data_IF_929393770145
#
_entry.id   IF_929393770145
#
_cell.length_a   1.000
_cell.length_b   1.000
_cell.length_c   1.000
_cell.angle_alpha   90.00
_cell.angle_beta   90.00
_cell.angle_gamma   90.00
#
_symmetry.space_group_name_H-M   'P 1'
#
loop_
_entity.id
_entity.type
_entity.pdbx_description
1 polymer ?
#
# COMPACT_ATOMS: atom_id res chain seq x y z
N UNK A 1 19.22 -7.57 -1.14
CA UNK A 1 19.06 -7.16 0.23
C UNK A 1 17.61 -7.24 0.62
N UNK A 2 17.03 -8.23 2.09
CA UNK A 2 15.89 -8.49 2.04
C UNK A 2 15.46 -6.78 2.30
N UNK A 3 13.83 -6.26 1.96
CA UNK A 3 13.88 -4.87 2.30
C UNK A 3 13.29 -5.37 3.83
N UNK A 4 14.03 -4.99 5.09
CA UNK A 4 13.54 -4.88 6.55
C UNK A 4 12.28 -4.52 6.56
N UNK A 5 11.56 -5.55 7.60
CA UNK A 5 10.29 -5.43 8.38
C UNK A 5 9.47 -4.17 7.90
N UNK A 6 10.46 -3.08 8.50
CA UNK A 6 10.02 -1.57 9.08
C UNK A 6 9.84 -1.53 7.61
N UNK A 7 10.51 -1.48 6.50
CA UNK A 7 10.47 -0.96 4.91
C UNK A 7 9.34 -1.64 4.13
N UNK A 8 8.81 -2.73 4.30
CA UNK A 8 7.66 -3.06 3.82
C UNK A 8 6.32 -2.64 4.65
N UNK A 9 6.54 -2.59 5.66
CA UNK A 9 5.35 -1.81 6.66
C UNK A 9 5.17 -0.03 6.22
N UNK A 10 6.51 0.40 6.09
CA UNK A 10 6.42 2.05 5.71
C UNK A 10 6.02 2.38 4.65
N UNK A 11 6.51 1.39 3.54
CA UNK A 11 5.83 0.90 1.95
C UNK A 11 4.09 1.29 1.82
N UNK A 12 3.76 0.49 2.74
CA UNK A 12 2.23 0.20 3.09
C UNK A 12 1.49 1.40 3.55
N UNK A 13 2.35 1.60 4.21
CA UNK A 13 1.58 2.85 5.36
C UNK A 13 1.54 4.24 4.72
N UNK A 14 2.52 4.44 3.48
CA UNK A 14 2.80 5.68 2.73
C UNK A 14 2.01 5.65 1.43
N UNK A 15 1.40 4.38 0.83
CA UNK A 15 0.26 3.84 0.07
C UNK A 15 -0.81 3.97 0.16
N UNK A 16 -1.06 3.10 1.94
CA UNK A 16 -2.26 3.50 2.80
C UNK A 16 -2.53 5.29 2.56
N UNK A 17 -1.90 5.42 3.29
CA UNK A 17 -1.85 7.57 4.00
C UNK A 17 -2.21 8.11 2.70
N UNK A 18 -1.40 8.31 1.62
CA UNK A 18 -1.94 8.88 0.19
C UNK A 18 -3.34 8.84 -0.33
N UNK A 19 -3.71 7.33 -0.67
CA UNK A 19 -4.59 7.03 -0.95
C UNK A 19 -6.30 7.62 0.01
N UNK A 20 -6.07 6.97 1.31
CA UNK A 20 -6.61 7.54 2.40
C UNK A 20 -7.07 9.26 2.63
N UNK A 21 -5.76 9.69 2.38
CA UNK A 21 -5.44 11.44 2.28
C UNK A 21 -6.66 11.88 1.14
N UNK A 22 -6.43 11.06 -0.26
CA UNK A 22 -6.74 11.43 -1.31
C UNK A 22 -8.79 11.20 -1.77
N UNK A 23 -9.02 9.86 -0.50
CA UNK A 23 -10.66 9.15 -0.39
C UNK A 23 -11.45 10.35 0.63
N UNK A 24 -10.06 10.94 1.93
CA UNK A 24 -10.94 11.74 2.74
C UNK A 24 -10.95 13.32 2.20
N UNK A 25 -10.33 13.37 1.31
CA UNK A 25 -10.34 15.02 0.83
C UNK A 25 -11.37 14.85 -0.17
N UNK A 26 -11.55 13.74 -1.00
CA UNK A 26 -12.69 13.67 -1.79
C UNK A 26 -14.11 13.99 -0.90
N UNK A 27 -14.26 13.03 -0.36
CA UNK A 27 -15.39 12.55 1.03
C UNK A 27 -15.25 13.51 1.63
N UNK A 28 -14.80 14.49 2.29
CA UNK A 28 -14.15 15.58 2.74
C UNK A 28 -15.04 16.44 1.90
N UNK A 29 -14.70 16.54 1.14
CA UNK A 29 -15.23 17.80 -0.27
C UNK A 29 -16.44 17.41 -0.09
N UNK A 30 -17.03 16.35 -0.65
CA UNK A 30 -18.77 15.85 -1.25
C UNK A 30 -19.56 16.35 0.52
N UNK A 31 -18.83 16.00 1.29
CA UNK A 31 -19.92 16.01 2.94
C UNK A 31 -19.85 17.47 3.10
N UNK A 32 -18.71 18.35 2.75
CA UNK A 32 -18.94 19.54 3.06
C UNK A 32 -20.03 20.27 1.73
N UNK A 33 -19.87 20.04 0.59
CA UNK A 33 -20.62 20.49 -0.68
C UNK A 33 -21.74 20.15 -0.27
N UNK A 34 -22.58 18.92 -0.34
CA UNK A 34 -23.64 18.67 0.46
C UNK A 34 -24.31 19.14 1.75
N UNK A 35 -23.52 18.64 2.85
CA UNK A 35 -23.88 19.21 4.01
C UNK A 35 -23.64 21.12 4.71
N UNK A 36 -23.47 21.57 3.68
CA UNK A 36 -22.35 23.02 4.45
C UNK A 36 -21.33 23.03 4.72
N UNK A 37 -20.56 23.65 4.99
CA UNK A 37 -19.59 24.07 6.17
C UNK A 37 -20.60 24.41 7.61
N UNK A 38 -20.42 23.29 8.49
CA UNK A 38 -20.66 23.44 9.68
C UNK A 38 -19.85 24.57 10.46
N UNK A 39 -20.43 25.06 11.25
CA UNK A 39 -19.89 26.13 12.31
C UNK A 39 -17.96 26.59 12.69
N UNK A 40 -17.58 24.62 12.40
CA UNK A 40 -16.31 24.61 12.72
C UNK A 40 -15.10 24.93 11.40
N UNK A 41 -15.51 25.80 10.27
CA UNK A 41 -14.90 25.99 8.87
C UNK A 41 -14.33 25.14 8.20
N UNK A 42 -14.07 25.00 6.99
CA UNK A 42 -13.88 24.12 5.65
C UNK A 42 -13.13 23.55 5.87
N UNK A 43 -11.96 23.97 6.50
CA UNK A 43 -10.53 23.62 6.45
C UNK A 43 -10.25 22.58 7.72
N UNK A 44 -10.83 22.80 8.55
CA UNK A 44 -11.02 22.27 10.28
C UNK A 44 -11.88 20.42 9.93
N UNK A 45 -12.79 20.44 9.33
CA UNK A 45 -13.77 19.58 9.06
C UNK A 45 -13.08 18.57 8.13
N UNK A 46 -12.62 19.24 6.64
CA UNK A 46 -11.83 18.79 5.71
C UNK A 46 -10.60 17.76 6.42
N UNK A 47 -9.75 18.70 6.84
CA UNK A 47 -8.31 17.94 7.76
C UNK A 47 -8.95 16.51 8.59
N UNK A 48 -10.13 16.95 9.04
CA UNK A 48 -10.52 15.80 10.57
C UNK A 48 -10.39 14.99 9.74
N UNK A 49 -11.98 14.66 8.75
CA UNK A 49 -11.63 13.55 7.56
C UNK A 49 -10.47 12.29 6.56
N UNK A 50 -9.85 13.94 6.50
CA UNK A 50 -8.57 13.39 5.83
C UNK A 50 -7.46 12.66 6.81
N UNK A 51 -7.50 13.23 8.08
CA UNK A 51 -6.89 12.88 8.77
C UNK A 51 -6.95 11.42 9.69
N UNK A 52 -8.53 11.57 9.58
CA UNK A 52 -9.05 9.83 10.30
C UNK A 52 -9.25 8.78 9.26
N UNK A 53 -9.21 9.31 7.49
CA UNK A 53 -9.22 8.52 6.41
C UNK A 53 -7.61 7.58 6.25
N UNK A 54 -6.65 8.62 6.58
CA UNK A 54 -5.50 8.08 6.15
C UNK A 54 -4.82 8.07 7.65
N UNK A 55 -5.37 7.75 8.55
CA UNK A 55 -4.95 6.91 9.42
C UNK A 55 -5.71 5.38 9.68
N UNK A 56 -7.05 5.75 9.77
CA UNK A 56 -7.50 3.70 9.12
C UNK A 56 -6.74 2.91 8.28
N UNK A 57 -6.79 3.86 6.83
CA UNK A 57 -6.18 3.30 5.68
C UNK A 57 -4.66 2.82 5.91
N UNK A 58 -3.97 3.67 6.57
CA UNK A 58 -2.65 3.68 6.87
C UNK A 58 -2.36 2.63 7.86
N UNK A 59 -2.74 2.34 8.80
CA UNK A 59 -2.74 1.59 9.64
C UNK A 59 -4.04 -0.20 9.17
N UNK A 60 -4.50 0.32 7.80
CA UNK A 60 -5.11 -1.33 7.55
C UNK A 60 -4.24 -1.70 6.44
N UNK A 61 -3.94 -1.58 5.66
CA UNK A 61 -2.35 -1.58 5.30
C UNK A 61 -1.12 -2.10 5.48
N UNK A 62 -0.82 -1.13 6.94
CA UNK A 62 0.61 -1.78 7.57
C UNK A 62 -0.19 -3.37 8.65
N UNK A 63 -0.84 -3.54 8.87
CA UNK A 63 -1.53 -4.80 9.54
C UNK A 63 -1.63 -5.60 8.53
N UNK A 64 -2.12 -5.31 7.51
CA UNK A 64 -2.37 -6.00 6.16
C UNK A 64 -1.59 -6.81 5.30
N UNK A 65 0.04 -5.95 5.58
CA UNK A 65 1.92 -6.21 4.78
C UNK A 65 1.84 -6.97 6.35
N UNK A 66 1.88 -6.92 7.40
CA UNK A 66 2.24 -7.74 8.31
C UNK A 66 1.55 -9.14 8.21
N UNK A 67 0.30 -9.58 7.55
CA UNK A 67 -0.35 -10.29 8.26
C UNK A 67 -0.09 -10.95 6.44
N UNK A 68 -0.38 -10.35 5.41
CA UNK A 68 -0.24 -11.30 4.03
C UNK A 68 1.69 -11.81 4.14
N UNK A 69 2.25 -11.73 5.26
CA UNK A 69 3.32 -12.38 5.36
C UNK A 69 3.57 -13.56 5.67
N UNK A 70 2.02 -14.11 6.43
CA UNK A 70 2.12 -15.32 6.51
C UNK A 70 1.44 -15.82 5.56
N UNK A 71 1.05 -15.16 4.41
CA UNK A 71 -0.24 -15.83 3.57
C UNK A 71 0.38 -16.26 2.09
N UNK A 72 1.73 -15.12 1.70
CA UNK A 72 2.71 -15.39 1.25
C UNK A 72 4.23 -15.78 1.54
N UNK A 73 4.17 -17.20 1.70
CA UNK A 73 5.18 -17.66 0.92
C UNK A 73 5.56 -17.51 -0.42
N UNK A 74 6.37 -17.33 -1.10
CA UNK A 74 7.01 -16.35 -2.24
C UNK A 74 6.48 -17.49 -3.46
N UNK A 75 5.56 -18.00 -3.56
CA UNK A 75 5.19 -18.73 -5.04
C UNK A 75 5.59 -17.82 -6.30
N UNK A 76 5.60 -17.05 -6.16
CA UNK A 76 6.21 -16.06 -7.18
C UNK A 76 7.83 -15.82 -7.45
N UNK A 77 8.61 -15.72 -6.73
CA UNK A 77 9.89 -16.11 -5.99
C UNK A 77 10.34 -17.50 -6.58
N UNK A 78 9.18 -18.57 -6.29
CA UNK A 78 10.03 -20.21 -6.68
C UNK A 78 9.80 -19.88 -8.01
N UNK A 79 8.93 -20.14 -8.82
CA UNK A 79 8.62 -19.43 -10.64
C UNK A 79 10.04 -18.35 -11.22
N UNK A 80 10.19 -17.83 -10.74
CA UNK A 80 11.29 -17.01 -11.17
C UNK A 80 12.72 -17.04 -11.58
N UNK A 81 12.98 -18.40 -10.25
CA UNK A 81 14.14 -19.08 -10.35
C UNK A 81 14.15 -20.35 -11.21
N UNK A 82 13.03 -20.89 -11.33
CA UNK A 82 12.95 -22.07 -12.09
C UNK A 82 13.27 -21.83 -13.50
N UNK A 83 12.73 -20.49 -13.84
CA UNK A 83 13.09 -20.33 -15.47
C UNK A 83 14.48 -19.87 -15.51
N UNK A 84 14.97 -19.34 -14.47
CA UNK A 84 16.32 -18.69 -14.52
C UNK A 84 17.39 -19.74 -14.52
N UNK A 85 17.25 -20.46 -13.69
CA UNK A 85 18.10 -21.66 -13.71
C UNK A 85 17.84 -22.96 -14.83
N UNK A 86 16.68 -22.67 -15.79
CA UNK A 86 15.96 -23.55 -17.21
C UNK A 86 16.74 -22.50 -18.18
N UNK A 87 17.42 -21.37 -18.14
CA UNK A 87 17.50 -20.48 -19.04
C UNK A 87 19.41 -21.10 -19.26
N UNK A 88 19.66 -20.84 -17.67
CA UNK A 88 21.27 -20.80 -17.62
C UNK A 88 22.10 -22.33 -18.48
N UNK A 89 20.77 -23.20 -18.19
CA UNK A 89 21.39 -24.87 -19.00
C UNK A 89 20.97 -24.92 -20.05
N UNK A 90 20.21 -24.53 -20.92
CA UNK A 90 20.45 -23.76 -22.33
C UNK A 90 20.78 -23.13 -22.93
N UNK A 91 21.69 -22.26 -22.29
CA UNK A 91 23.13 -21.49 -22.91
C UNK A 91 24.05 -22.20 -22.61
N UNK A 92 24.45 -22.67 -21.78
CA UNK A 92 25.47 -23.49 -21.56
C UNK A 92 25.43 -24.75 -22.77
N UNK A 93 24.24 -25.70 -23.15
CA UNK A 93 24.19 -26.73 -24.08
C UNK A 93 24.68 -25.58 -25.69
N UNK A 94 24.47 -25.02 -26.06
CA UNK A 94 24.17 -23.88 -27.12
C UNK A 94 25.54 -23.71 -27.31
N UNK A 95 26.94 -23.90 -26.12
CA UNK A 95 28.51 -24.04 -26.58
C UNK A 95 29.28 -24.35 -26.29
N UNK A 96 28.84 -25.74 -26.93
CA UNK A 96 29.62 -27.40 -26.91
C UNK A 96 29.30 -27.96 -28.01
#
# INVERSE_FOLDING_TARGET
MEPSRIERVKRGAIMGGTVGLCLGLVLGTWTIFKHGPGSRGYINTLSQFMATSAGSFALFMSIGSFIRRFANLPAEVLERQKWDHKMVGIIKDQDS
#
